data_IF_490735925642
#
_entry.id   IF_490735925642
#
_cell.length_a   1.000
_cell.length_b   1.000
_cell.length_c   1.000
_cell.angle_alpha   90.00
_cell.angle_beta   90.00
_cell.angle_gamma   90.00
#
_symmetry.space_group_name_H-M   'P 1'
#
loop_
_entity.id
_entity.type
_entity.pdbx_description
1 polymer ?
#
# COMPACT_ATOMS: atom_id res chain seq x y z
N UNK A 1 -7.96 -2.91 -4.65
CA UNK A 1 -8.76 -1.46 -3.94
C UNK A 1 -9.36 -0.80 -5.24
N UNK A 2 -10.66 0.03 -4.69
CA UNK A 2 -10.92 0.91 -5.08
C UNK A 2 -11.11 2.51 -4.75
N UNK A 3 -10.81 3.30 -5.12
CA UNK A 3 -10.65 5.19 -4.28
C UNK A 3 -12.05 5.50 -5.41
N UNK A 4 -13.12 6.02 -5.16
CA UNK A 4 -14.09 6.92 -5.91
C UNK A 4 -14.08 8.41 -5.35
N UNK A 5 -14.10 9.40 -6.08
CA UNK A 5 -13.96 10.72 -6.35
C UNK A 5 -15.56 11.15 -7.27
N UNK A 6 -16.46 12.07 -6.54
CA UNK A 6 -17.63 12.14 -7.30
C UNK A 6 -17.22 13.23 -8.88
N UNK A 7 -15.87 13.91 -8.15
CA UNK A 7 -15.22 15.02 -8.91
C UNK A 7 -14.33 14.71 -9.60
N UNK A 8 -13.55 13.43 -9.35
CA UNK A 8 -11.85 13.04 -10.08
C UNK A 8 -12.29 11.96 -10.72
N UNK A 9 -13.15 11.22 -10.54
CA UNK A 9 -13.29 9.25 -10.69
C UNK A 9 -12.80 8.57 -9.93
N UNK A 10 -12.47 7.28 -10.57
CA UNK A 10 -11.94 6.15 -9.70
C UNK A 10 -10.74 5.90 -10.36
N UNK A 11 -10.17 5.21 -8.75
CA UNK A 11 -8.66 4.63 -8.90
C UNK A 11 -8.72 3.40 -8.47
N UNK A 12 -7.97 2.91 -9.13
CA UNK A 12 -7.92 0.97 -8.60
C UNK A 12 -6.66 0.77 -8.62
N UNK A 13 -6.51 0.20 -7.53
CA UNK A 13 -4.87 -0.49 -7.76
C UNK A 13 -5.00 -2.20 -7.66
N UNK A 14 -4.48 -2.58 -8.19
CA UNK A 14 -4.52 -4.14 -7.90
C UNK A 14 -3.26 -4.66 -7.67
N UNK A 15 -2.98 -5.66 -6.73
CA UNK A 15 -1.74 -6.17 -6.05
C UNK A 15 -1.81 -7.62 -6.13
N UNK A 16 -0.91 -8.16 -6.80
CA UNK A 16 -0.88 -9.91 -6.84
C UNK A 16 -0.69 -10.64 -5.63
N UNK A 17 -0.39 -11.52 -5.56
CA UNK A 17 -0.22 -12.73 -4.01
C UNK A 17 0.79 -12.56 -3.00
N UNK A 18 1.84 -12.11 -4.39
CA UNK A 18 3.17 -11.31 -3.26
C UNK A 18 3.05 -10.17 -2.26
N UNK A 19 1.56 -9.28 -2.17
CA UNK A 19 1.26 -8.44 -1.37
C UNK A 19 0.73 -8.79 -0.40
N UNK A 20 0.36 -9.59 0.52
CA UNK A 20 -0.74 -9.88 0.82
C UNK A 20 -1.40 -8.77 2.32
N UNK A 21 -0.70 -7.45 2.61
CA UNK A 21 -0.95 -6.91 3.16
C UNK A 21 -1.23 -5.23 2.29
N UNK A 22 -1.85 -4.22 2.80
CA UNK A 22 -2.60 -3.01 2.45
C UNK A 22 -2.69 -2.16 3.49
N UNK A 23 -1.77 -1.04 3.31
CA UNK A 23 -2.09 -0.33 4.54
C UNK A 23 -2.79 0.97 3.96
N UNK A 24 -3.38 1.88 4.63
CA UNK A 24 -3.84 3.06 4.00
C UNK A 24 -3.51 4.08 5.32
N UNK A 25 -3.31 5.33 4.64
CA UNK A 25 -3.06 6.43 5.60
C UNK A 25 -3.82 7.48 4.80
N UNK A 26 -4.68 8.21 5.62
CA UNK A 26 -5.09 9.52 5.15
C UNK A 26 -4.72 10.76 5.91
N UNK A 27 -3.07 10.81 6.09
CA UNK A 27 -2.93 11.91 6.56
C UNK A 27 -3.50 12.77 8.16
N UNK A 28 -4.36 12.01 9.04
CA UNK A 28 -4.87 12.30 10.25
C UNK A 28 -3.43 12.60 11.20
N UNK A 29 -2.33 12.19 11.09
CA UNK A 29 -1.35 12.52 12.29
C UNK A 29 -0.73 13.61 11.63
N UNK A 30 -0.73 14.09 10.14
CA UNK A 30 -0.15 15.20 10.02
C UNK A 30 -0.35 17.24 10.70
N UNK A 31 0.84 17.71 10.38
CA UNK A 31 0.46 19.65 10.55
C UNK A 31 -1.62 19.89 9.88
N UNK A 32 -1.71 20.31 10.79
CA UNK A 32 -3.22 20.97 10.42
C UNK A 32 -3.88 21.11 9.14
N UNK A 33 -2.97 22.31 8.80
CA UNK A 33 -2.90 22.31 7.26
C UNK A 33 -2.99 21.21 6.14
N UNK A 34 -2.45 20.33 6.37
CA UNK A 34 -2.11 19.35 5.63
C UNK A 34 -2.91 17.77 6.03
N UNK A 35 -3.54 17.80 6.79
CA UNK A 35 -4.70 16.51 7.03
C UNK A 35 -5.68 16.37 5.74
N UNK A 36 -5.84 15.14 5.65
CA UNK A 36 -6.39 14.58 4.49
C UNK A 36 -6.43 15.23 3.46
N UNK A 37 -5.68 15.86 3.13
CA UNK A 37 -4.89 16.42 1.64
C UNK A 37 -4.94 14.99 0.77
N UNK A 38 -4.63 14.12 1.19
CA UNK A 38 -4.43 12.91 0.05
C UNK A 38 -4.58 11.92 0.71
N UNK A 39 -4.26 10.67 0.22
CA UNK A 39 -4.22 9.14 0.89
C UNK A 39 -2.96 8.56 0.24
N UNK A 40 -2.43 7.73 1.62
CA UNK A 40 -1.37 7.25 0.77
C UNK A 40 -1.65 5.78 0.75
N UNK A 41 -1.85 4.41 -0.28
CA UNK A 41 -2.14 3.07 -0.39
C UNK A 41 -0.90 2.48 -0.69
N UNK A 42 -0.71 1.83 0.13
CA UNK A 42 0.64 0.93 0.61
C UNK A 42 0.46 -0.82 0.46
N UNK A 43 0.74 -1.23 -0.51
CA UNK A 43 0.74 -2.57 -0.52
C UNK A 43 2.17 -2.86 -0.25
N UNK A 44 1.93 -3.80 1.05
CA UNK A 44 2.97 -4.40 1.43
C UNK A 44 3.10 -5.83 1.69
N UNK A 45 4.91 -5.98 1.99
CA UNK A 45 4.82 -7.96 2.05
C UNK A 45 4.57 -8.34 3.44
N UNK A 46 4.82 -7.47 4.16
CA UNK A 46 4.77 -7.93 5.84
C UNK A 46 3.82 -6.38 6.51
N UNK A 47 3.01 -7.04 7.56
CA UNK A 47 2.68 -6.15 8.34
C UNK A 47 3.96 -4.56 9.16
N UNK A 48 3.20 -3.44 9.70
CA UNK A 48 4.51 -3.19 10.47
C UNK A 48 4.60 -3.45 11.41
N UNK A 49 5.61 -3.05 12.00
CA UNK A 49 6.55 -3.69 12.79
C UNK A 49 7.36 -5.12 12.63
N UNK A 50 7.27 -5.51 11.16
CA UNK A 50 8.26 -7.10 10.87
C UNK A 50 9.23 -7.31 11.67
N UNK A 51 10.24 -5.97 11.56
CA UNK A 51 11.39 -6.70 11.71
C UNK A 51 11.55 -6.79 12.95
N UNK A 52 10.74 -6.64 13.93
CA UNK A 52 10.74 -6.95 15.50
C UNK A 52 10.00 -8.04 15.62
N UNK A 53 8.64 -8.27 14.87
CA UNK A 53 8.14 -9.10 15.37
C UNK A 53 8.40 -10.74 14.79
N UNK A 54 8.53 -10.48 13.32
CA UNK A 54 8.60 -11.44 12.06
C UNK A 54 7.40 -11.91 11.61
N UNK A 55 6.61 -11.36 11.63
CA UNK A 55 5.20 -11.68 11.36
C UNK A 55 5.21 -11.18 9.84
N UNK A 56 5.19 -12.41 8.67
CA UNK A 56 5.26 -12.66 7.28
C UNK A 56 6.00 -11.85 6.87
N UNK A 57 7.37 -11.56 7.36
CA UNK A 57 8.86 -10.94 6.93
C UNK A 57 9.19 -12.01 6.06
N UNK A 58 9.72 -11.42 4.94
CA UNK A 58 10.75 -11.93 3.71
C UNK A 58 11.79 -12.05 4.15
N UNK A 59 12.20 -13.15 4.00
CA UNK A 59 13.88 -13.03 4.15
C UNK A 59 14.44 -13.93 3.02
N UNK A 60 15.42 -12.92 1.78
CA UNK A 60 16.26 -13.45 1.42
C UNK A 60 17.58 -14.14 1.30
N UNK A 61 17.54 -15.69 0.76
CA UNK A 61 18.62 -16.12 1.21
C UNK A 61 20.01 -15.51 -0.07
N UNK A 62 21.27 -15.66 0.52
CA UNK A 62 22.02 -15.78 -0.85
C UNK A 62 21.81 -16.49 -2.30
N UNK A 63 21.67 -15.46 -3.19
CA UNK A 63 21.31 -16.06 -4.77
C UNK A 63 19.36 -16.03 -4.91
N UNK A 64 18.96 -16.29 -3.13
CA UNK A 64 17.82 -16.26 -3.83
C UNK A 64 16.89 -14.43 -4.30
N UNK A 65 15.57 -14.50 -5.16
CA UNK A 65 15.33 -13.49 -5.25
C UNK A 65 13.84 -13.12 -5.26
N UNK A 66 13.12 -11.56 -5.21
CA UNK A 66 11.44 -11.93 -4.71
C UNK A 66 11.31 -10.71 -5.93
N UNK A 67 10.37 -10.77 -6.10
CA UNK A 67 8.85 -10.17 -7.28
C UNK A 67 7.52 -10.21 -6.93
N UNK A 68 6.94 -9.23 -7.09
CA UNK A 68 5.76 -8.78 -7.02
C UNK A 68 4.97 -7.82 -8.29
N UNK A 69 3.79 -7.81 -8.24
CA UNK A 69 3.46 -6.41 -9.11
C UNK A 69 2.40 -5.88 -8.83
N UNK A 70 1.99 -4.60 -9.02
CA UNK A 70 0.81 -3.67 -8.64
C UNK A 70 0.51 -3.17 -9.68
N UNK A 71 -0.61 -2.54 -9.93
CA UNK A 71 -1.45 -2.06 -10.84
C UNK A 71 -1.58 -0.64 -10.94
N UNK A 72 -2.02 0.26 -11.08
CA UNK A 72 -2.47 1.76 -10.55
C UNK A 72 -3.37 2.02 -11.71
N UNK A 73 -4.22 2.23 -12.17
CA UNK A 73 -5.33 2.30 -12.84
C UNK A 73 -6.33 3.38 -13.00
N UNK A 74 -6.89 4.78 -13.39
CA UNK A 74 -7.75 5.62 -13.46
C UNK A 74 -8.53 5.99 -14.34
N UNK A 75 -10.37 5.73 -14.18
CA UNK A 75 -10.99 5.98 -14.63
C UNK A 75 -11.79 7.56 -14.56
N UNK A 76 -12.25 8.42 -15.49
CA UNK A 76 -13.74 8.86 -14.99
C UNK A 76 -14.81 8.24 -14.79
#
# INVERSE_FOLDING_TARGET
MRLRSPALGTLELAADGSWPWLQVFTGDTLRPGQRRRSVAVEPMTCPPNALADHIDLVVLEPGADWSGTWTLGWGA
#
